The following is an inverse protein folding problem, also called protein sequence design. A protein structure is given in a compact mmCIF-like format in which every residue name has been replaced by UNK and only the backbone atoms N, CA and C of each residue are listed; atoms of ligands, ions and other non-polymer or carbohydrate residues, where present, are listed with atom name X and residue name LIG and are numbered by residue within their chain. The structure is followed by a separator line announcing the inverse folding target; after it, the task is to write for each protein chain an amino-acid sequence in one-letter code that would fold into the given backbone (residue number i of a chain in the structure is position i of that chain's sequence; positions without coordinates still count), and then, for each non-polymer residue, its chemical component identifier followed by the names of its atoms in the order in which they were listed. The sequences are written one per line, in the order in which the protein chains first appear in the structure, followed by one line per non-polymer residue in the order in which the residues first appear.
data_IF_565574191468
#
_entry.id   IF_565574191468
#
_cell.length_a   1.000
_cell.length_b   1.000
_cell.length_c   1.000
_cell.angle_alpha   90.00
_cell.angle_beta   90.00
_cell.angle_gamma   90.00
#
_symmetry.space_group_name_H-M   'P 1'
#
loop_
_entity.id
_entity.type
_entity.pdbx_description
1 polymer ?
#
# COMPACT_ATOMS: atom_id res chain seq x y z
N UNK A 1 22.85 -32.68 0.69
CA UNK A 1 21.78 -32.77 -0.31
C UNK A 1 20.99 -30.97 -0.18
N UNK A 2 21.28 -30.10 -1.40
CA UNK A 2 20.94 -28.99 -1.89
C UNK A 2 19.60 -28.99 -2.26
N UNK A 3 18.75 -28.64 -0.89
CA UNK A 3 17.32 -28.45 -1.34
C UNK A 3 17.02 -27.14 -2.02
N UNK A 4 16.88 -27.30 -3.09
CA UNK A 4 16.47 -27.05 -4.07
C UNK A 4 15.41 -25.12 -4.16
N UNK A 5 16.31 -24.65 -3.38
CA UNK A 5 15.29 -23.36 -2.56
C UNK A 5 14.85 -22.15 -3.54
N UNK A 6 14.05 -22.47 -4.77
CA UNK A 6 13.77 -21.66 -5.44
C UNK A 6 13.80 -20.36 -4.85
N UNK A 7 14.51 -19.19 -5.40
CA UNK A 7 14.69 -17.96 -4.71
C UNK A 7 13.60 -17.30 -4.85
N UNK A 8 13.44 -16.72 -3.33
CA UNK A 8 12.23 -15.70 -3.53
C UNK A 8 11.94 -14.77 -4.79
N UNK A 9 12.56 -14.17 -5.39
CA UNK A 9 12.25 -13.43 -6.68
C UNK A 9 11.94 -14.48 -7.92
N UNK A 10 12.27 -15.55 -7.60
CA UNK A 10 11.41 -16.86 -8.88
C UNK A 10 10.12 -16.64 -8.45
N UNK A 11 10.04 -17.02 -6.91
CA UNK A 11 8.88 -17.52 -6.35
C UNK A 11 7.50 -16.19 -6.68
N UNK A 12 7.89 -14.83 -6.70
CA UNK A 12 7.76 -13.54 -6.84
C UNK A 12 6.60 -13.66 -7.79
N UNK A 13 7.51 -14.08 -8.67
CA UNK A 13 7.75 -13.63 -10.60
C UNK A 13 6.59 -14.75 -10.77
N UNK A 14 6.34 -15.53 -10.16
CA UNK A 14 5.94 -17.14 -10.74
C UNK A 14 4.00 -17.06 -10.18
N UNK A 15 4.33 -16.40 -9.17
CA UNK A 15 3.03 -15.85 -8.50
C UNK A 15 2.53 -14.58 -9.61
N UNK A 16 2.97 -13.86 -9.79
CA UNK A 16 2.68 -12.90 -10.66
C UNK A 16 2.06 -13.26 -11.59
N UNK A 17 2.97 -14.55 -12.50
CA UNK A 17 2.28 -15.00 -13.92
C UNK A 17 1.40 -15.42 -13.74
N UNK A 18 0.86 -16.55 -12.57
CA UNK A 18 -0.04 -16.43 -12.83
C UNK A 18 -1.87 -15.40 -11.97
N UNK A 19 -1.07 -14.93 -11.28
CA UNK A 19 -2.41 -13.95 -11.25
C UNK A 19 -2.46 -13.02 -12.64
N UNK A 20 -1.41 -13.01 -13.18
CA UNK A 20 -1.95 -12.27 -14.96
C UNK A 20 -2.97 -12.92 -15.38
N UNK A 21 -2.59 -14.32 -15.59
CA UNK A 21 -3.45 -15.36 -16.25
C UNK A 21 -4.83 -15.16 -15.73
N UNK A 22 -4.81 -15.59 -14.33
CA UNK A 22 -6.49 -15.03 -13.81
C UNK A 22 -7.31 -14.30 -14.45
N UNK A 23 -6.59 -13.11 -14.23
CA UNK A 23 -6.86 -11.65 -14.78
C UNK A 23 -7.42 -11.44 -15.77
N UNK A 24 -6.61 -12.29 -16.90
CA UNK A 24 -7.01 -12.19 -17.93
C UNK A 24 -8.09 -13.27 -18.61
N UNK A 25 -8.22 -14.32 -18.04
CA UNK A 25 -9.03 -15.51 -17.97
C UNK A 25 -10.72 -14.49 -17.55
N UNK A 26 -10.40 -13.53 -16.02
CA UNK A 26 -11.63 -12.74 -15.44
C UNK A 26 -12.06 -11.69 -16.39
N UNK A 27 -10.89 -11.44 -17.07
CA UNK A 27 -11.53 -10.21 -18.32
C UNK A 27 -12.22 -11.13 -19.24
N UNK A 28 -11.85 -11.85 -19.53
CA UNK A 28 -12.14 -12.85 -21.21
C UNK A 28 -13.84 -13.25 -20.51
N UNK A 29 -13.53 -13.75 -19.63
CA UNK A 29 -15.34 -14.42 -18.80
C UNK A 29 -16.13 -13.06 -18.97
N UNK A 30 -15.52 -12.42 -18.51
CA UNK A 30 -16.33 -11.05 -18.04
C UNK A 30 -17.16 -10.47 -19.82
N UNK A 31 -16.02 -10.36 -20.74
CA UNK A 31 -16.38 -10.25 -22.30
C UNK A 31 -17.39 -10.41 -22.60
N UNK A 32 -17.29 -12.19 -22.84
CA UNK A 32 -18.17 -13.16 -22.92
C UNK A 32 -19.65 -13.04 -22.71
N UNK A 33 -19.80 -12.19 -21.41
CA UNK A 33 -21.08 -11.49 -20.64
C UNK A 33 -22.17 -10.61 -22.02
N UNK A 34 -21.94 -10.20 -23.00
CA UNK A 34 -22.00 -9.61 -23.64
C UNK A 34 -22.75 -8.33 -23.49
N UNK A 35 -22.92 -7.57 -22.55
CA UNK A 35 -24.26 -6.74 -22.13
C UNK A 35 -22.74 -5.23 -21.56
N UNK A 36 -21.93 -5.93 -20.78
CA UNK A 36 -20.65 -4.56 -20.35
C UNK A 36 -20.16 -3.91 -21.71
N UNK A 37 -20.07 -4.43 -22.45
CA UNK A 37 -19.55 -3.92 -24.04
C UNK A 37 -20.48 -3.18 -24.68
N UNK A 38 -20.07 -1.68 -24.34
CA UNK A 38 -20.62 -0.85 -24.68
C UNK A 38 -20.81 0.42 -24.56
N UNK A 39 -20.36 0.85 -23.08
CA UNK A 39 -20.01 1.97 -22.07
C UNK A 39 -18.76 2.45 -22.29
N UNK A 40 -18.35 3.44 -22.64
CA UNK A 40 -17.11 3.69 -21.88
C UNK A 40 -17.12 4.28 -20.34
N UNK A 41 -16.09 3.69 -19.72
CA UNK A 41 -16.01 3.72 -18.44
C UNK A 41 -15.08 4.65 -17.58
N UNK A 42 -13.91 5.45 -18.83
CA UNK A 42 -13.04 6.21 -18.85
C UNK A 42 -12.60 6.67 -20.09
N UNK A 43 -12.77 8.21 -20.13
CA UNK A 43 -12.10 8.75 -21.27
C UNK A 43 -10.73 8.64 -21.61
N UNK A 44 -9.96 8.39 -19.77
CA UNK A 44 -8.59 8.17 -19.59
C UNK A 44 -7.47 6.93 -20.99
N UNK A 45 -8.78 5.77 -20.65
CA UNK A 45 -8.38 4.03 -21.43
C UNK A 45 -9.40 4.44 -22.69
N UNK A 46 -8.34 4.65 -24.23
CA UNK A 46 -9.25 4.98 -25.18
C UNK A 46 -9.99 3.03 -25.56
N UNK A 47 -10.46 2.63 -25.00
CA UNK A 47 -11.47 1.42 -25.47
C UNK A 47 -12.72 0.93 -24.57
N UNK A 48 -13.37 0.80 -25.60
CA UNK A 48 -14.78 0.94 -25.37
C UNK A 48 -15.33 -0.82 -24.75
N UNK A 49 -14.25 -1.75 -24.43
CA UNK A 49 -14.45 -2.53 -23.98
C UNK A 49 -14.07 -2.83 -22.24
N UNK A 50 -15.33 -2.80 -21.43
CA UNK A 50 -14.59 -2.44 -20.09
C UNK A 50 -13.47 -4.05 -19.40
N UNK A 51 -13.48 -5.16 -20.07
CA UNK A 51 -12.23 -5.74 -19.68
C UNK A 51 -11.43 -5.89 -20.05
N UNK A 52 -11.01 -4.75 -21.44
CA UNK A 52 -9.84 -4.61 -21.95
C UNK A 52 -9.18 -3.42 -21.07
N UNK A 53 -10.23 -2.52 -20.41
CA UNK A 53 -9.85 -1.24 -19.82
C UNK A 53 -9.49 -1.90 -18.23
N UNK A 54 -10.37 -3.15 -17.48
CA UNK A 54 -9.53 -3.61 -16.58
C UNK A 54 -8.24 -4.06 -16.74
N UNK A 55 -8.08 -4.70 -17.76
CA UNK A 55 -6.46 -5.42 -17.93
C UNK A 55 -5.59 -4.10 -18.00
N UNK A 56 -6.03 -2.98 -18.64
CA UNK A 56 -4.78 -2.08 -19.15
C UNK A 56 -4.47 -1.27 -17.75
N UNK A 57 -5.81 -1.31 -16.73
CA UNK A 57 -5.55 -0.41 -15.50
C UNK A 57 -4.77 -1.50 -14.72
N UNK A 58 -5.02 -2.87 -14.67
CA UNK A 58 -3.99 -3.99 -13.99
C UNK A 58 -2.67 -3.95 -14.54
N UNK A 59 -2.40 -4.28 -15.61
CA UNK A 59 -1.41 -5.01 -16.03
C UNK A 59 -0.51 -3.47 -15.93
N UNK A 60 -0.63 -2.27 -16.50
CA UNK A 60 -0.09 -0.99 -16.83
C UNK A 60 -0.45 -0.05 -15.66
N UNK A 61 -1.47 0.52 -15.59
CA UNK A 61 -1.62 2.03 -14.58
C UNK A 61 -0.86 1.51 -13.33
N UNK A 62 -1.90 0.51 -12.43
CA UNK A 62 -1.36 0.29 -11.00
C UNK A 62 -0.13 -0.10 -10.81
N UNK A 63 0.33 -1.04 -11.73
CA UNK A 63 1.91 -0.63 -11.70
C UNK A 63 3.01 -0.13 -11.67
N UNK A 64 2.35 1.10 -12.66
CA UNK A 64 3.38 1.94 -13.29
C UNK A 64 2.90 3.33 -11.85
N UNK A 65 1.69 3.23 -11.22
CA UNK A 65 1.42 4.20 -10.36
C UNK A 65 2.01 3.83 -8.91
N UNK A 66 2.01 2.75 -8.47
CA UNK A 66 2.87 2.21 -7.31
C UNK A 66 4.14 2.52 -7.81
N UNK A 67 5.31 2.12 -8.48
CA UNK A 67 6.27 2.67 -8.95
C UNK A 67 6.61 3.76 -9.12
N UNK A 68 6.09 4.88 -9.62
CA UNK A 68 6.44 5.75 -9.01
C UNK A 68 6.20 6.61 -8.02
N UNK A 69 4.81 5.99 -6.98
CA UNK A 69 4.74 6.42 -5.88
C UNK A 69 5.59 5.68 -4.96
N UNK A 70 6.20 4.79 -5.09
CA UNK A 70 7.52 4.15 -4.46
C UNK A 70 8.45 4.72 -4.25
N UNK A 71 9.35 4.95 -5.64
CA UNK A 71 10.32 5.72 -5.91
C UNK A 71 10.55 7.24 -5.68
N UNK A 72 9.49 8.52 -5.86
CA UNK A 72 9.21 9.56 -6.12
C UNK A 72 9.01 9.91 -4.73
N UNK A 73 8.26 9.38 -4.23
CA UNK A 73 8.13 9.35 -2.63
C UNK A 73 8.68 8.91 -1.39
N UNK A 74 9.29 7.52 -1.66
CA UNK A 74 10.15 7.13 -1.14
C UNK A 74 11.49 7.67 -1.08
N UNK A 75 12.13 8.33 -1.96
CA UNK A 75 13.12 9.19 -1.43
C UNK A 75 13.08 10.62 -1.09
N UNK A 76 12.04 10.90 -1.43
CA UNK A 76 11.70 12.27 -1.13
C UNK A 76 10.81 12.60 0.44
N UNK A 77 9.98 11.64 1.19
CA UNK A 77 9.36 11.84 2.24
C UNK A 77 10.20 10.62 3.30
N UNK A 78 11.02 9.84 2.67
CA UNK A 78 11.70 9.03 3.98
C UNK A 78 12.53 10.04 4.76
N UNK A 79 13.44 10.91 3.96
CA UNK A 79 14.00 12.41 5.14
C UNK A 79 12.90 13.15 5.54
N UNK A 80 12.08 13.10 5.03
CA UNK A 80 10.83 14.29 5.98
C UNK A 80 10.59 13.28 6.65
N UNK A 81 10.33 12.17 7.06
CA UNK A 81 9.82 11.73 8.09
C UNK A 81 10.78 11.40 9.25
N UNK A 82 12.63 11.10 9.13
CA UNK A 82 12.79 11.54 9.70
C UNK A 82 13.13 12.54 10.54
N UNK A 83 13.35 13.53 9.84
CA UNK A 83 13.06 14.89 10.33
C UNK A 83 12.23 15.45 11.28
N UNK A 84 10.57 14.90 10.84
CA UNK A 84 9.77 14.89 11.56
C UNK A 84 9.80 14.28 12.49
N UNK A 85 10.22 13.21 12.66
CA UNK A 85 10.06 12.08 13.87
C UNK A 85 10.96 12.49 15.13
N UNK A 86 12.14 13.18 14.54
CA UNK A 86 12.96 13.57 15.83
C UNK A 86 12.64 14.55 16.06
N UNK A 87 11.76 15.37 15.63
CA UNK A 87 11.75 16.89 15.86
C UNK A 87 11.22 16.83 17.36
N UNK A 88 9.43 15.68 16.78
CA UNK A 88 8.63 15.47 17.78
C UNK A 88 9.20 14.64 19.45
N UNK A 89 9.89 13.70 19.01
CA UNK A 89 10.87 13.11 20.33
C UNK A 89 12.48 13.35 20.36
N UNK A 90 12.25 14.33 20.44
CA UNK A 90 14.01 14.77 20.30
C UNK A 90 14.20 15.47 21.80
N UNK A 91 13.37 15.52 22.96
CA UNK A 91 14.05 15.43 24.39
C UNK A 91 14.08 14.50 25.23
N UNK A 92 13.31 13.22 24.38
CA UNK A 92 13.04 12.10 25.77
C UNK A 92 14.03 10.85 24.83
N UNK A 93 14.25 10.83 24.06
CA UNK A 93 15.27 9.84 23.35
C UNK A 93 16.38 9.63 22.84
N UNK A 94 17.39 9.23 22.73
CA UNK A 94 18.75 8.73 21.82
C UNK A 94 18.27 7.91 20.91
N UNK A 95 19.01 7.97 19.46
CA UNK A 95 19.00 8.12 18.36
C UNK A 95 20.07 7.25 17.78
N UNK A 96 20.09 5.90 17.23
CA UNK A 96 21.30 5.09 16.79
C UNK A 96 20.60 4.50 15.36
N UNK A 97 22.05 3.76 14.85
CA UNK A 97 21.45 2.80 13.42
C UNK A 97 22.04 1.47 14.35
N UNK A 98 20.86 0.73 13.80
CA UNK A 98 20.95 -1.10 13.91
C UNK A 98 21.60 -1.25 12.83
N UNK A 99 22.92 -2.51 12.74
CA UNK A 99 23.25 -3.01 11.92
C UNK A 99 22.50 -3.80 12.20
N UNK A 100 21.69 -5.01 12.26
CA UNK A 100 20.78 -5.54 12.01
C UNK A 100 21.79 -6.60 10.76
N UNK A 101 22.07 -7.87 11.05
CA UNK A 101 22.26 -8.87 9.72
C UNK A 101 20.91 -8.86 9.19
N UNK A 102 20.56 -8.45 8.03
CA UNK A 102 19.70 -8.48 6.59
C UNK A 102 18.33 -9.26 7.56
N UNK A 103 17.81 -8.12 8.40
CA UNK A 103 16.56 -9.61 9.21
C UNK A 103 15.91 -9.48 8.53
N UNK A 104 15.26 -10.98 8.37
CA UNK A 104 14.09 -11.57 8.19
C UNK A 104 12.26 -10.75 7.95
N UNK A 105 12.83 -9.68 7.90
CA UNK A 105 11.43 -8.71 7.38
C UNK A 105 10.45 -9.58 6.19
N UNK A 106 11.28 -10.22 5.54
CA UNK A 106 11.10 -10.55 4.16
C UNK A 106 9.44 -11.18 4.66
N UNK A 107 8.70 -10.67 4.70
CA UNK A 107 6.84 -10.41 4.26
C UNK A 107 6.74 -9.80 3.26
N UNK A 108 7.79 -9.62 2.09
CA UNK A 108 7.92 -8.55 1.43
C UNK A 108 6.37 -8.22 0.52
N UNK A 109 5.33 -9.65 -0.13
CA UNK A 109 4.21 -9.15 -0.72
C UNK A 109 3.55 -8.51 0.49
N UNK A 110 3.20 -9.44 1.46
CA UNK A 110 2.00 -8.97 2.53
C UNK A 110 2.40 -7.23 2.99
N UNK A 111 3.28 -6.84 3.19
CA UNK A 111 3.63 -5.49 3.31
C UNK A 111 2.67 -4.30 2.13
N UNK A 112 2.30 -5.07 1.16
CA UNK A 112 1.50 -4.33 -0.04
C UNK A 112 0.40 -4.58 0.38
N UNK A 113 -0.22 -5.08 1.41
CA UNK A 113 -1.59 -5.21 1.78
C UNK A 113 -2.32 -3.58 2.00
N UNK A 114 -1.22 -3.07 3.08
CA UNK A 114 -1.65 -1.69 4.03
C UNK A 114 -1.63 -0.64 2.66
N UNK A 115 -1.11 -0.20 2.17
CA UNK A 115 -0.90 0.27 0.77
C UNK A 115 -2.28 0.23 -0.03
N UNK A 116 -2.13 -1.06 -0.22
CA UNK A 116 -3.96 -1.28 -1.15
C UNK A 116 -4.84 -0.88 -0.11
N UNK A 117 -5.15 -1.45 1.00
CA UNK A 117 -6.28 -0.98 1.68
C UNK A 117 -6.15 0.46 1.93
N UNK A 118 -5.88 1.37 2.13
CA UNK A 118 -5.19 2.83 1.84
C UNK A 118 -5.55 3.43 0.56
N UNK A 119 -5.30 3.19 -0.45
CA UNK A 119 -6.00 3.29 -2.14
C UNK A 119 -7.23 3.02 -1.85
N UNK A 120 -7.54 2.11 -1.55
CA UNK A 120 -9.18 1.90 -1.24
C UNK A 120 -9.91 3.43 -0.64
N UNK A 121 -9.23 3.12 0.79
CA UNK A 121 -9.74 4.21 1.22
C UNK A 121 -9.93 5.52 0.63
N UNK A 122 -8.89 6.06 0.28
CA UNK A 122 -8.68 7.26 -0.40
C UNK A 122 -9.91 7.12 -1.64
N UNK A 123 -9.64 6.18 -2.40
CA UNK A 123 -10.59 5.75 -3.64
C UNK A 123 -12.14 5.60 -3.53
N UNK A 124 -12.34 5.63 -2.28
CA UNK A 124 -14.15 5.50 -1.64
C UNK A 124 -14.18 6.97 -1.52
N UNK A 125 -13.28 7.45 -0.72
CA UNK A 125 -13.31 8.90 -0.21
C UNK A 125 -13.47 9.81 -1.52
N UNK A 126 -12.96 9.87 -2.63
CA UNK A 126 -12.74 10.29 -3.88
C UNK A 126 -14.14 10.37 -4.53
N UNK A 127 -14.31 8.75 -4.68
CA UNK A 127 -15.24 8.45 -5.63
C UNK A 127 -16.65 8.65 -5.21
N UNK A 128 -16.98 9.31 -3.85
CA UNK A 128 -18.63 10.00 -3.29
C UNK A 128 -18.44 11.02 -3.72
N UNK A 129 -17.60 11.75 -4.04
CA UNK A 129 -17.79 13.12 -4.51
C UNK A 129 -18.07 13.40 -6.34
N UNK A 130 -19.34 13.89 -5.98
CA UNK A 130 -20.06 14.43 -7.43
C UNK A 130 -19.13 15.08 -8.31
N UNK A 131 -18.32 15.94 -8.08
CA UNK A 131 -17.64 16.49 -8.83
C UNK A 131 -16.56 16.00 -9.45
N UNK A 132 -16.08 15.35 -8.48
CA UNK A 132 -14.96 14.09 -9.05
C UNK A 132 -15.21 12.77 -9.89
N UNK A 133 -16.51 12.57 -9.71
CA UNK A 133 -16.92 11.42 -10.35
C UNK A 133 -17.67 12.10 -11.99
N UNK A 134 -17.64 13.78 -12.39
CA UNK A 134 -17.91 14.65 -13.14
C UNK A 134 -16.44 14.17 -14.25
N UNK A 135 -15.76 14.73 -13.15
CA UNK A 135 -14.50 15.00 -13.69
C UNK A 135 -13.59 13.95 -14.57
N UNK A 136 -14.34 12.89 -13.97
CA UNK A 136 -13.26 11.20 -14.29
C UNK A 136 -14.14 10.61 -14.79
N UNK A 137 -15.54 10.85 -15.25
CA UNK A 137 -16.65 10.11 -15.94
C UNK A 137 -17.43 11.08 -16.52
N UNK A 138 -16.80 12.31 -17.18
CA UNK A 138 -17.45 13.16 -18.72
C UNK A 138 -18.37 12.97 -19.55
N UNK A 139 -18.59 11.62 -19.76
CA UNK A 139 -19.24 10.90 -20.85
C UNK A 139 -20.43 10.09 -20.20
N UNK A 140 -20.35 10.26 -19.23
CA UNK A 140 -21.99 9.72 -18.00
C UNK A 140 -23.18 10.29 -18.81
N UNK A 141 -24.30 9.52 -19.41
CA UNK A 141 -25.16 9.91 -19.34
C UNK A 141 -25.67 10.98 -17.93
N UNK A 142 -25.73 11.64 -17.46
CA UNK A 142 -26.06 12.56 -16.27
C UNK A 142 -27.98 12.88 -16.08
N UNK A 143 -28.44 12.62 -16.99
CA UNK A 143 -29.86 12.70 -17.24
C UNK A 143 -30.61 12.27 -16.05
N UNK A 144 -30.08 11.21 -15.61
CA UNK A 144 -30.67 10.50 -14.78
C UNK A 144 -30.09 10.26 -13.07
N UNK A 145 -29.23 11.08 -13.47
CA UNK A 145 -28.10 11.47 -12.36
C UNK A 145 -27.16 10.44 -12.19
N UNK A 146 -26.38 10.41 -10.46
CA UNK A 146 -25.10 9.61 -10.64
C UNK A 146 -25.80 8.19 -10.28
N UNK A 147 -25.19 6.90 -11.10
CA UNK A 147 -26.13 5.71 -11.01
C UNK A 147 -25.30 5.02 -9.82
N UNK A 148 -25.37 3.99 -9.42
CA UNK A 148 -24.02 2.96 -8.68
C UNK A 148 -23.26 2.50 -10.20
N UNK A 149 -23.67 2.03 -11.56
CA UNK A 149 -22.60 1.80 -12.19
C UNK A 149 -21.43 2.69 -12.09
N UNK A 150 -22.20 4.19 -11.92
CA UNK A 150 -20.71 5.35 -12.14
C UNK A 150 -19.93 5.49 -10.77
N UNK A 151 -20.47 5.26 -9.10
CA UNK A 151 -19.65 5.34 -8.58
C UNK A 151 -18.35 3.57 -8.32
N UNK A 152 -19.05 2.85 -8.76
CA UNK A 152 -18.21 1.67 -9.09
C UNK A 152 -16.89 2.10 -10.45
N UNK A 153 -17.56 2.27 -11.71
CA UNK A 153 -16.34 3.03 -12.66
C UNK A 153 -15.20 4.05 -11.60
N UNK A 154 -15.80 5.18 -11.36
CA UNK A 154 -15.13 6.15 -10.55
C UNK A 154 -14.26 5.55 -9.47
N UNK A 155 -14.69 4.84 -8.63
CA UNK A 155 -13.75 3.64 -7.69
C UNK A 155 -12.73 2.93 -8.18
N UNK A 156 -13.11 2.65 -9.13
CA UNK A 156 -12.39 1.42 -10.02
C UNK A 156 -11.10 2.05 -10.50
N UNK A 157 -11.54 3.14 -11.52
CA UNK A 157 -10.09 4.10 -11.72
C UNK A 157 -9.63 4.78 -10.37
N UNK A 158 -10.32 5.16 -9.67
CA UNK A 158 -9.44 6.37 -8.78
C UNK A 158 -9.16 5.20 -7.77
N UNK A 159 -9.07 3.93 -7.44
CA UNK A 159 -7.97 3.06 -6.75
C UNK A 159 -7.19 2.84 -7.78
N UNK A 160 -6.41 3.02 -8.14
CA UNK A 160 -5.86 2.45 -9.28
C UNK A 160 -4.38 3.75 -9.77
N UNK A 161 -4.72 4.96 -9.42
CA UNK A 161 -3.98 5.76 -9.61
C UNK A 161 -3.43 6.01 -7.85
N UNK A 162 -4.50 5.85 -6.67
CA UNK A 162 -4.63 5.80 -5.49
C UNK A 162 -3.27 5.12 -5.11
N UNK A 163 -3.31 3.97 -5.57
CA UNK A 163 -2.33 3.20 -5.36
C UNK A 163 -0.52 3.48 -4.88
N UNK A 164 -0.13 4.39 -5.73
CA UNK A 164 0.83 5.37 -6.21
C UNK A 164 0.49 6.51 -4.65
N UNK A 165 -0.28 6.77 -4.45
CA UNK A 165 -0.49 7.39 -2.81
C UNK A 165 -0.57 6.88 -1.97
N UNK A 166 -1.14 5.53 -1.72
CA UNK A 166 -0.78 4.34 -0.77
C UNK A 166 0.36 3.99 -0.56
N UNK A 167 1.68 3.51 -2.06
CA UNK A 167 3.21 3.64 -1.57
C UNK A 167 3.98 4.78 -1.17
N UNK A 168 3.33 5.86 -1.72
CA UNK A 168 3.97 6.99 -1.46
C UNK A 168 4.21 7.41 0.13
N UNK A 169 3.17 6.83 0.95
CA UNK A 169 3.21 6.89 2.11
C UNK A 169 3.98 5.90 3.00
N UNK A 170 3.44 4.26 2.42
CA UNK A 170 4.07 3.49 3.29
C UNK A 170 5.42 3.27 2.89
N UNK A 171 6.02 3.30 1.64
CA UNK A 171 7.53 3.31 1.37
C UNK A 171 8.62 3.80 1.95
N UNK A 172 8.36 5.09 2.39
CA UNK A 172 9.24 5.60 3.11
C UNK A 172 9.91 5.14 4.64
N UNK A 173 8.52 4.45 4.90
CA UNK A 173 8.77 3.67 6.27
C UNK A 173 9.57 2.15 6.03
N UNK A 174 9.51 2.44 5.09
CA UNK A 174 10.01 0.73 4.92
C UNK A 174 11.64 1.02 4.73
N UNK A 175 12.12 2.53 4.02
CA UNK A 175 13.32 2.80 3.79
C UNK A 175 13.83 2.61 5.11
N UNK A 176 13.26 3.49 5.99
CA UNK A 176 13.24 3.77 7.32
C UNK A 176 13.84 2.40 8.43
N UNK A 177 12.88 1.50 7.74
CA UNK A 177 13.34 0.19 8.89
C UNK A 177 14.48 -0.62 7.99
N UNK A 178 14.76 -0.32 6.73
CA UNK A 178 15.65 -0.80 6.28
C UNK A 178 17.12 -0.39 6.17
N UNK A 179 16.94 0.76 6.68
CA UNK A 179 18.60 1.31 7.01
C UNK A 179 18.29 1.42 8.73
N UNK A 180 17.71 1.05 9.72
CA UNK A 180 18.15 0.32 10.71
C UNK A 180 17.86 1.42 11.53
N UNK A 181 16.88 2.54 11.35
CA UNK A 181 17.06 3.69 12.09
C UNK A 181 16.40 3.50 13.29
N UNK A 182 16.90 3.56 14.54
CA UNK A 182 15.87 3.23 15.83
C UNK A 182 16.22 4.47 16.68
N UNK A 183 15.07 4.80 17.67
CA UNK A 183 15.19 5.81 18.83
C UNK A 183 15.10 4.79 20.24
N UNK A 184 15.34 4.80 21.31
CA UNK A 184 15.07 4.59 22.65
C UNK A 184 14.96 5.81 23.63
N UNK A 185 14.43 5.29 25.44
CA UNK A 185 14.29 6.51 25.90
C UNK A 185 15.85 6.33 26.35
N UNK A 186 15.96 7.28 26.78
CA UNK A 186 17.41 7.18 27.44
C UNK A 186 17.09 7.70 29.41
N UNK A 187 15.85 7.69 30.05
CA UNK A 187 15.47 7.86 31.32
C UNK A 187 14.51 6.69 32.14
N UNK A 188 14.79 6.06 32.90
CA UNK A 188 14.00 5.20 33.28
C UNK A 188 13.68 6.10 34.36
N UNK A 189 12.12 6.83 34.50
CA UNK A 189 11.87 8.00 35.68
C UNK A 189 12.71 7.09 36.92
N UNK A 190 12.96 7.74 37.31
CA UNK A 190 13.58 7.10 38.86
C UNK A 190 12.13 7.01 39.83
N UNK A 191 11.04 6.98 39.33
CA UNK A 191 10.22 6.52 39.94
C UNK A 191 8.94 5.57 39.06
N UNK A 192 9.50 4.97 38.03
CA UNK A 192 8.65 3.71 37.42
C UNK A 192 9.81 3.00 36.53
N UNK A 193 9.62 1.84 36.91
CA UNK A 193 10.42 0.58 36.51
C UNK A 193 10.40 -0.06 34.99
N UNK A 194 9.89 1.33 34.41
CA UNK A 194 9.61 1.12 32.92
C UNK A 194 11.19 0.79 32.04
N UNK A 195 11.43 -0.76 31.52
CA UNK A 195 12.39 -1.37 30.93
C UNK A 195 12.92 0.05 29.61
N UNK A 196 14.14 -0.50 28.90
CA UNK A 196 15.06 0.41 27.89
C UNK A 196 14.18 -0.52 26.52
N UNK A 197 13.05 0.59 26.53
CA UNK A 197 12.57 0.56 25.29
C UNK A 197 12.85 0.67 23.71
N UNK A 198 13.83 0.01 22.91
CA UNK A 198 14.63 0.39 21.67
C UNK A 198 13.42 -0.03 20.28
N UNK A 199 12.82 1.27 19.82
CA UNK A 199 12.00 1.42 19.09
C UNK A 199 12.51 1.14 17.58
N UNK A 200 11.96 1.16 16.25
CA UNK A 200 12.46 1.59 15.07
C UNK A 200 11.44 3.07 14.82
N UNK A 201 11.77 3.84 14.23
CA UNK A 201 11.17 5.17 13.71
C UNK A 201 10.86 4.82 12.51
N UNK A 202 10.48 3.98 11.20
CA UNK A 202 10.20 3.38 10.26
C UNK A 202 8.72 2.36 11.24
N UNK A 203 8.97 1.38 12.02
CA UNK A 203 8.37 0.97 13.14
C UNK A 203 6.57 1.88 13.15
N UNK A 204 7.24 2.99 13.98
CA UNK A 204 6.86 4.10 14.69
C UNK A 204 5.47 4.69 13.72
N UNK A 205 6.10 4.92 12.19
CA UNK A 205 4.83 5.48 11.38
C UNK A 205 4.24 4.28 10.53
N UNK A 206 4.84 3.01 10.73
CA UNK A 206 4.12 1.62 10.28
C UNK A 206 2.89 1.74 10.95
N UNK A 207 3.40 1.98 12.08
CA UNK A 207 1.82 1.62 13.48
C UNK A 207 0.45 2.76 13.37
N UNK A 208 0.88 3.50 12.63
CA UNK A 208 0.18 4.79 12.43
C UNK A 208 -0.46 5.07 11.42
N UNK A 209 0.12 4.27 10.29
CA UNK A 209 -0.79 4.38 9.06
C UNK A 209 -1.18 3.12 9.34
N UNK A 210 -1.12 1.84 9.92
CA UNK A 210 -1.83 0.95 9.84
C UNK A 210 -2.89 0.81 10.70
N UNK A 211 -2.91 1.81 11.51
CA UNK A 211 -4.59 2.13 12.21
C UNK A 211 -5.35 2.88 11.60
N UNK A 212 -4.64 3.91 10.62
CA UNK A 212 -5.30 4.63 9.21
C UNK A 212 -6.13 3.44 8.75
N UNK A 213 -5.24 2.80 7.87
CA UNK A 213 -5.62 2.04 6.75
C UNK A 213 -6.47 0.70 7.64
N UNK A 214 -6.79 0.98 8.39
CA UNK A 214 -7.33 -0.27 9.35
C UNK A 214 -9.07 -0.78 9.25
N UNK A 215 -9.23 -1.07 10.21
CA UNK A 215 -10.53 -1.42 10.18
C UNK A 215 -11.95 -0.62 9.67
N UNK A 216 -11.61 0.39 9.75
CA UNK A 216 -13.13 2.00 9.32
C UNK A 216 -12.56 1.59 8.07
N UNK A 217 -11.47 1.62 7.01
CA UNK A 217 -11.40 1.12 5.35
C UNK A 217 -12.00 -0.25 4.87
N UNK A 218 -11.86 -1.21 5.47
CA UNK A 218 -12.57 -2.53 5.51
C UNK A 218 -14.02 -2.59 5.96
N UNK A 219 -14.53 -1.81 7.03
CA UNK A 219 -15.84 -1.25 6.90
C UNK A 219 -16.49 -0.48 6.03
N UNK A 220 -16.03 0.27 5.57
CA UNK A 220 -15.84 1.17 4.37
C UNK A 220 -16.82 0.68 3.17
N UNK A 221 -15.14 -0.20 2.52
CA UNK A 221 -15.33 -0.69 1.76
C UNK A 221 -16.10 -2.16 1.34
N UNK A 222 -16.74 -2.75 2.58
CA UNK A 222 -17.62 -3.64 2.66
C UNK A 222 -19.16 -3.69 2.61
N UNK A 223 -19.45 -1.82 2.87
CA UNK A 223 -20.67 -1.40 3.10
C UNK A 223 -20.77 -1.16 1.00
N UNK A 224 -19.79 -0.43 1.10
CA UNK A 224 -20.13 -0.11 -0.34
C UNK A 224 -19.75 -1.13 -1.12
N UNK A 225 -19.38 -2.26 -1.26
CA UNK A 225 -19.36 -3.92 -2.15
C UNK A 225 -21.09 -4.23 -2.00
N UNK A 226 -21.06 -3.66 -1.25
CA UNK A 226 -22.64 -4.51 -0.93
C UNK A 226 -23.90 -3.77 -1.55
N UNK A 227 -23.80 -2.12 -1.20
CA UNK A 227 -24.73 -1.25 -1.76
C UNK A 227 -24.63 -1.58 -3.00
N UNK A 228 -23.10 -1.57 -3.90
CA UNK A 228 -23.32 -1.67 -5.41
C UNK A 228 -23.86 -3.49 -6.27
N UNK A 229 -23.57 -4.47 -5.30
CA UNK A 229 -23.86 -5.65 -5.16
C UNK A 229 -25.69 -5.44 -5.19
N UNK A 230 -26.09 -5.09 -4.49
CA UNK A 230 -27.90 -5.24 -3.96
C UNK A 230 -28.24 -4.52 -5.21
N UNK A 231 -27.86 -3.28 -5.52
CA UNK A 231 -28.52 -2.15 -6.88
C UNK A 231 -28.34 -3.30 -8.22
N UNK A 232 -27.34 -3.87 -8.27
CA UNK A 232 -26.88 -4.41 -9.75
C UNK A 232 -28.38 -5.87 -9.32
N UNK A 233 -28.02 -6.60 -8.25
CA UNK A 233 -29.13 -7.63 -8.44
C UNK A 233 -30.89 -7.31 -8.51
N UNK A 234 -30.81 -6.06 -7.65
CA UNK A 234 -31.99 -5.48 -7.87
C UNK A 234 -32.54 -5.36 -9.33
N UNK A 235 -31.98 -4.46 -10.26
CA UNK A 235 -31.81 -4.08 -12.04
C UNK A 235 -32.03 -5.03 -12.40
N UNK A 236 -31.74 -6.54 -12.67
CA UNK A 236 -31.63 -7.44 -13.04
C UNK A 236 -33.03 -8.17 -13.26
N UNK A 237 -33.99 -7.66 -14.48
CA UNK A 237 -35.19 -8.67 -14.96
C UNK A 237 -34.75 -10.09 -15.66
N UNK A 238 -33.67 -10.12 -16.31
CA UNK A 238 -33.81 -11.20 -16.67
C UNK A 238 -33.08 -12.03 -15.71
N UNK A 239 -33.40 -13.63 -15.70
CA UNK A 239 -33.00 -14.39 -14.24
C UNK A 239 -32.06 -15.43 -14.66
N UNK A 240 -31.57 -15.54 -15.50
CA UNK A 240 -30.12 -16.19 -16.16
C UNK A 240 -28.89 -15.79 -16.56
N UNK A 241 -28.83 -14.81 -17.10
CA UNK A 241 -27.71 -14.38 -17.57
C UNK A 241 -26.94 -13.33 -16.53
N UNK A 242 -27.67 -13.12 -16.32
CA UNK A 242 -26.98 -11.62 -14.94
C UNK A 242 -26.09 -12.14 -13.29
N UNK A 243 -26.76 -14.22 -13.33
CA UNK A 243 -26.52 -14.38 -11.85
C UNK A 243 -24.61 -14.44 -12.35
N UNK A 244 -24.33 -14.98 -13.30
CA UNK A 244 -23.13 -15.07 -13.70
C UNK A 244 -22.09 -14.05 -13.09
N UNK A 245 -22.72 -12.72 -13.99
CA UNK A 245 -21.60 -11.57 -13.83
C UNK A 245 -21.75 -11.11 -12.89
N UNK A 246 -23.08 -10.98 -11.95
CA UNK A 246 -23.12 -10.23 -10.20
C UNK A 246 -21.96 -11.03 -9.73
N UNK A 247 -21.77 -12.52 -9.94
CA UNK A 247 -20.62 -13.38 -9.09
C UNK A 247 -19.27 -13.23 -9.56
N UNK A 248 -19.03 -12.89 -10.50
CA UNK A 248 -17.89 -12.58 -11.44
C UNK A 248 -17.35 -10.62 -11.16
N UNK A 249 -18.46 -10.30 -10.50
CA UNK A 249 -18.24 -8.34 -10.31
C UNK A 249 -18.25 -8.99 -8.66
N UNK A 250 -18.72 -9.75 -7.96
CA UNK A 250 -18.09 -9.77 -6.34
C UNK A 250 -16.92 -10.56 -6.04
N UNK A 251 -16.78 -11.01 -7.33
CA UNK A 251 -14.65 -11.81 -6.97
C UNK A 251 -14.62 -10.77 -7.37
N UNK A 252 -14.51 -9.75 -8.33
CA UNK A 252 -13.38 -8.98 -8.58
C UNK A 252 -13.51 -7.71 -7.50
N UNK A 253 -14.95 -7.31 -6.94
CA UNK A 253 -15.06 -6.13 -5.75
C UNK A 253 -14.01 -6.93 -4.67
N UNK A 254 -14.23 -8.20 -3.98
CA UNK A 254 -14.33 -8.68 -2.92
C UNK A 254 -12.71 -9.09 -3.16
N UNK A 255 -12.14 -9.29 -4.39
CA UNK A 255 -10.91 -10.06 -4.59
C UNK A 255 -9.86 -8.64 -4.81
N UNK A 256 -10.55 -7.12 -4.78
CA UNK A 256 -9.69 -5.90 -5.10
C UNK A 256 -8.52 -5.87 -4.33
N UNK A 257 -8.41 -5.71 -3.36
CA UNK A 257 -7.60 -5.70 -2.03
C UNK A 257 -6.54 -6.40 -2.45
N UNK A 258 -6.67 -7.50 -2.76
CA UNK A 258 -5.33 -8.69 -3.27
C UNK A 258 -5.14 -8.65 -4.43
N UNK A 259 -5.95 -8.25 -5.71
CA UNK A 259 -5.62 -7.65 -7.14
C UNK A 259 -4.47 -6.71 -6.33
N UNK A 260 -4.75 -5.10 -6.14
CA UNK A 260 -4.04 -4.23 -5.61
C UNK A 260 -2.69 -4.68 -5.21
N UNK A 261 -2.89 -6.04 -4.27
CA UNK A 261 -1.99 -6.14 -3.79
C UNK A 261 -0.50 -6.66 -4.85
N UNK A 262 -1.27 -7.74 -5.70
CA UNK A 262 -0.37 -8.31 -6.75
C UNK A 262 -0.17 -7.12 -7.77
N UNK A 263 -0.56 -6.19 -8.09
CA UNK A 263 -0.21 -5.01 -8.89
C UNK A 263 1.08 -4.33 -8.61
N UNK A 264 1.73 -4.85 -7.10
CA UNK A 264 2.49 -3.94 -6.59
C UNK A 264 3.67 -4.92 -6.70
N UNK A 265 3.99 -6.11 -7.06
CA UNK A 265 4.96 -6.53 -7.12
C UNK A 265 6.07 -7.08 -7.82
N UNK A 266 5.69 -6.14 -9.07
CA UNK A 266 6.65 -5.21 -10.24
C UNK A 266 7.46 -4.47 -9.20
N UNK A 267 7.10 -3.37 -8.75
CA UNK A 267 7.40 -2.13 -7.71
C UNK A 267 7.72 -2.70 -6.51
N UNK A 268 8.03 -4.21 -5.64
CA UNK A 268 8.70 -4.70 -4.72
C UNK A 268 9.64 -5.40 -5.28
N UNK A 269 9.44 -5.79 -6.39
CA UNK A 269 10.84 -6.33 -6.91
C UNK A 269 12.33 -5.12 -7.20
N UNK A 270 11.27 -4.47 -7.78
CA UNK A 270 12.57 -3.17 -7.88
C UNK A 270 13.18 -2.67 -6.57
N UNK A 271 12.62 -2.40 -5.61
CA UNK A 271 12.65 -2.10 -4.40
C UNK A 271 13.58 -3.03 -4.01
N UNK A 272 13.62 -4.33 -3.79
CA UNK A 272 14.21 -5.73 -3.45
C UNK A 272 15.84 -5.12 -4.03
N UNK A 273 15.75 -4.88 -5.23
CA UNK A 273 17.00 -4.64 -5.98
C UNK A 273 17.58 -3.30 -5.95
N UNK A 274 17.13 -2.27 -5.14
CA UNK A 274 17.45 -1.22 -4.75
C UNK A 274 17.80 -1.18 -3.64
N UNK A 275 17.72 -1.75 -2.81
CA UNK A 275 17.88 -1.64 -1.24
C UNK A 275 19.02 -0.93 -0.87
N UNK A 276 20.12 -1.92 -0.99
CA UNK A 276 21.74 -1.23 -0.53
C UNK A 276 21.60 -0.19 -1.16
N UNK A 277 21.66 0.67 -2.14
CA UNK A 277 21.51 2.45 -2.63
C UNK A 277 20.54 3.33 -1.29
N UNK A 278 19.41 2.77 -1.24
CA UNK A 278 18.32 3.14 -0.36
C UNK A 278 19.00 3.30 1.01
N UNK A 279 19.48 2.09 1.15
CA UNK A 279 19.67 2.48 3.07
C UNK A 279 21.17 3.18 2.96
N UNK A 280 22.08 3.16 2.41
CA UNK A 280 23.09 4.10 2.03
C UNK A 280 23.02 5.65 2.53
N UNK A 281 21.55 5.67 1.27
CA UNK A 281 20.85 7.53 1.04
C UNK A 281 20.36 7.67 2.62
N UNK A 282 19.63 7.13 3.05
CA UNK A 282 18.94 7.28 4.24
C UNK A 282 20.09 7.49 5.76
N UNK A 283 21.09 6.36 5.61
CA UNK A 283 21.82 6.90 6.55
C UNK A 283 22.97 7.57 6.46
N UNK A 284 23.48 7.99 5.58
CA UNK A 284 24.17 9.38 4.81
C UNK A 284 23.45 10.50 5.29
N UNK A 285 21.51 10.96 5.19
CA UNK A 285 20.66 11.77 5.71
C UNK A 285 20.81 11.91 6.96
N UNK A 286 20.44 10.60 8.00
CA UNK A 286 20.42 10.22 9.30
C UNK A 286 21.81 11.15 10.19
N UNK A 287 23.24 10.74 9.56
CA UNK A 287 24.73 10.73 9.70
C UNK A 287 24.99 12.63 9.37
N UNK A 288 24.30 13.27 8.62
CA UNK A 288 23.72 14.67 8.60
C UNK A 288 23.10 15.65 9.50
N UNK A 289 22.58 14.76 10.18
CA UNK A 289 21.23 15.44 10.89
C UNK A 289 21.81 14.79 12.41
N UNK A 290 22.77 14.28 12.64
CA UNK A 290 23.57 13.77 13.84
C UNK A 290 23.31 12.66 14.36
N UNK A 291 22.86 11.52 13.64
CA UNK A 291 22.27 10.13 14.24
C UNK A 291 23.58 9.59 14.08
N UNK A 292 24.42 8.64 14.48
CA UNK A 292 25.46 8.86 14.33
C UNK A 292 25.92 7.32 15.35
N UNK A 293 25.82 7.02 16.55
CA UNK A 293 25.95 5.97 17.03
C UNK A 293 25.00 4.73 16.74
N UNK A 294 25.89 3.51 16.67
CA UNK A 294 25.49 2.44 17.07
C UNK A 294 25.29 2.35 18.06
N UNK A 295 23.71 1.16 17.54
CA UNK A 295 22.60 0.94 19.06
C UNK A 295 23.57 0.43 20.31
N UNK A 296 24.55 -0.14 19.80
CA UNK A 296 25.60 -1.06 21.18
C UNK A 296 26.29 -0.26 21.81
N UNK A 297 26.74 1.05 21.36
CA UNK A 297 27.65 2.42 22.01
C UNK A 297 26.07 3.37 22.27
N UNK A 298 25.11 2.77 21.96
CA UNK A 298 24.04 3.96 23.14
C UNK A 298 23.57 3.13 24.04
N UNK A 299 23.56 1.81 23.97
CA UNK A 299 23.48 0.74 25.03
C UNK A 299 24.16 0.98 26.22
N UNK A 300 25.59 0.63 25.80
CA UNK A 300 26.80 1.02 26.77
C UNK A 300 26.62 2.08 27.22
N UNK A 301 26.24 3.35 26.60
CA UNK A 301 25.96 4.34 27.50
C UNK A 301 25.17 4.61 28.38
N UNK A 302 24.12 4.17 27.97
CA UNK A 302 23.21 4.07 29.06
C UNK A 302 23.49 3.26 29.97
N UNK A 303 23.60 1.78 30.09
CA UNK A 303 24.18 0.98 30.91
C UNK A 303 25.30 1.68 32.09
N UNK A 304 26.64 2.64 31.18
CA UNK A 304 27.28 3.19 32.43
C UNK A 304 26.87 4.51 32.74
N UNK A 305 25.77 4.93 32.20
CA UNK A 305 25.29 6.21 33.02
C UNK A 305 24.32 5.64 34.26
N UNK A 306 23.76 4.52 33.82
CA UNK A 306 23.09 3.68 35.26
C UNK A 306 24.14 3.44 36.30
N UNK A 307 25.57 3.18 35.96
CA UNK A 307 25.86 2.58 37.29
C UNK A 307 26.62 3.43 37.89
N UNK A 308 26.71 4.94 37.07
CA UNK A 308 27.20 6.27 38.29
C UNK A 308 26.25 6.87 38.68
N UNK A 309 25.18 6.62 38.45
CA UNK A 309 23.64 7.26 39.64
C UNK A 309 23.63 6.49 40.59
N UNK A 310 23.60 5.46 40.45
CA UNK A 310 23.45 4.12 41.63
C UNK A 310 24.48 4.41 42.77
N UNK A 311 25.97 5.01 42.76
CA UNK A 311 27.04 5.47 43.64
C UNK A 311 26.88 6.73 44.04
#
# INVERSE_FOLDING_TARGET
MSKNRLNKKTRLYIFYNIFLIVLIMLAFLLAQGGELTGRDFSPIVPFEELPVEILIIFLVIAPLSSFLGSIIFGYILSPIFLIVHRIFKKSKNKYGIDERPEAEHSKSVLQAIFPAILAINFALMVSTNHEFIKFILPEADWVEGITSSNYLGAFTISVMFLIGLGMALFVPTWFLLDAGIVYGNTKKNNDLSEPVEINTVGGWYRTILKGYAGIGTIISFYSFALNVITELANSSTEQNHYAIQVLLLMILILGLPFFMMLATIPTQIFLEKTKTRRIKYIRKIANKIGIKDEVKVVLMEISKNEKLNDN
#
